data_IF_275960450457
#
_entry.id   IF_275960450457
#
_cell.length_a   1.000
_cell.length_b   1.000
_cell.length_c   1.000
_cell.angle_alpha   90.00
_cell.angle_beta   90.00
_cell.angle_gamma   90.00
#
_symmetry.space_group_name_H-M   'P 1'
#
loop_
_entity.id
_entity.type
_entity.pdbx_description
1 polymer ?
#
# COMPACT_ATOMS: atom_id res chain seq x y z
N UNK A 1 43.16 -26.51 12.46
CA UNK A 1 43.08 -25.73 11.45
C UNK A 1 41.86 -25.13 11.78
N UNK A 2 41.75 -23.45 12.55
CA UNK A 2 40.92 -22.68 11.74
C UNK A 2 39.93 -22.06 10.44
N UNK A 3 38.94 -22.32 10.33
CA UNK A 3 38.90 -21.85 8.95
C UNK A 3 38.54 -20.26 9.32
N UNK A 4 38.12 -19.90 8.39
CA UNK A 4 37.93 -18.26 8.47
C UNK A 4 39.05 -17.30 8.59
N UNK A 5 39.47 -16.80 6.89
CA UNK A 5 39.70 -15.78 6.43
C UNK A 5 38.94 -15.36 5.15
N UNK A 6 37.96 -15.20 5.04
CA UNK A 6 36.72 -14.50 4.17
C UNK A 6 37.62 -13.37 3.93
N UNK A 7 38.89 -12.85 2.53
CA UNK A 7 39.50 -12.23 2.25
C UNK A 7 38.76 -10.54 1.60
N UNK A 8 38.23 -9.85 2.72
CA UNK A 8 37.65 -8.65 2.37
C UNK A 8 38.51 -7.86 1.07
N UNK A 9 37.74 -7.81 -0.03
CA UNK A 9 38.52 -6.70 -0.73
C UNK A 9 38.28 -5.32 -0.41
N UNK A 10 37.73 -4.99 0.63
CA UNK A 10 38.17 -3.28 0.82
C UNK A 10 37.84 -4.14 2.51
N UNK A 11 38.64 -2.95 3.76
CA UNK A 11 38.09 -3.09 4.81
C UNK A 11 37.13 -2.80 5.60
N UNK A 12 36.14 -3.59 6.15
CA UNK A 12 35.09 -3.39 6.63
C UNK A 12 34.67 -1.88 7.13
N UNK A 13 33.99 -1.18 6.27
CA UNK A 13 33.59 0.23 6.64
C UNK A 13 33.07 0.35 8.55
N UNK A 14 34.07 1.65 8.78
CA UNK A 14 33.89 1.95 10.33
C UNK A 14 32.60 1.30 10.54
N UNK A 15 32.52 0.94 12.04
CA UNK A 15 31.26 0.30 12.61
C UNK A 15 30.46 2.53 12.88
N UNK A 16 29.59 2.35 12.96
CA UNK A 16 28.51 3.68 13.04
C UNK A 16 28.73 4.71 13.92
N UNK A 17 29.36 3.97 14.95
CA UNK A 17 29.80 4.61 16.50
C UNK A 17 30.85 5.37 16.26
N UNK A 18 31.99 5.30 15.72
CA UNK A 18 33.23 5.39 15.18
C UNK A 18 32.35 6.44 14.13
N UNK A 19 32.48 5.99 13.29
CA UNK A 19 31.79 7.39 12.68
C UNK A 19 30.74 8.84 12.48
N UNK A 20 29.78 8.36 13.82
CA UNK A 20 29.08 9.48 14.58
C UNK A 20 30.08 9.99 15.54
N UNK A 21 30.72 9.40 16.02
CA UNK A 21 31.09 9.20 17.94
C UNK A 21 30.39 8.79 18.80
N UNK A 22 30.65 8.02 19.95
CA UNK A 22 30.05 7.82 20.98
C UNK A 22 29.56 8.69 21.76
N UNK A 23 29.73 9.79 21.80
CA UNK A 23 29.22 11.07 22.48
C UNK A 23 28.18 11.47 22.01
N UNK A 24 27.55 10.90 20.66
CA UNK A 24 26.35 11.42 20.21
C UNK A 24 25.41 10.74 20.97
N UNK A 25 26.00 8.95 20.98
CA UNK A 25 25.00 7.54 20.92
C UNK A 25 24.51 8.64 22.26
N UNK A 26 25.43 8.64 23.42
CA UNK A 26 25.13 8.68 24.93
C UNK A 26 24.31 9.87 24.84
N UNK A 27 24.34 11.23 24.16
CA UNK A 27 23.46 12.30 24.41
C UNK A 27 22.22 11.84 24.15
N UNK A 28 21.47 11.03 23.49
CA UNK A 28 20.22 10.56 22.75
C UNK A 28 19.13 10.82 23.47
N UNK A 29 17.97 11.66 23.73
CA UNK A 29 16.93 11.77 24.31
C UNK A 29 16.30 10.03 24.51
N UNK A 30 15.52 10.33 25.39
CA UNK A 30 14.72 8.96 25.79
C UNK A 30 12.90 9.32 25.43
N UNK A 31 12.89 10.42 24.29
CA UNK A 31 11.85 10.59 23.94
C UNK A 31 11.15 10.19 22.11
N UNK A 32 10.07 9.90 22.50
CA UNK A 32 9.80 9.92 20.94
C UNK A 32 10.29 10.82 19.41
N UNK A 33 10.61 10.52 18.62
CA UNK A 33 10.48 11.30 17.44
C UNK A 33 10.59 10.81 15.93
N UNK A 34 11.07 11.70 15.44
CA UNK A 34 11.67 11.22 13.89
C UNK A 34 13.53 11.41 13.60
N UNK A 35 13.57 10.34 13.09
CA UNK A 35 15.02 10.52 12.76
C UNK A 35 15.47 10.50 11.63
N UNK A 36 16.55 10.95 10.65
CA UNK A 36 17.09 10.83 9.64
C UNK A 36 18.37 10.56 9.88
N UNK A 37 18.91 9.93 8.31
CA UNK A 37 20.42 9.24 7.97
C UNK A 37 20.78 10.10 6.97
N UNK A 38 21.45 10.46 6.96
CA UNK A 38 22.09 11.26 5.36
C UNK A 38 23.66 10.97 5.44
N UNK A 39 23.60 10.51 3.81
CA UNK A 39 25.20 10.17 3.17
C UNK A 39 25.91 11.53 3.09
N UNK A 40 27.32 11.00 2.74
CA UNK A 40 28.36 12.03 2.80
C UNK A 40 27.93 13.24 1.88
N UNK A 41 27.26 13.30 0.49
CA UNK A 41 26.93 14.52 0.09
C UNK A 41 25.66 15.63 0.52
N UNK A 42 25.19 14.83 1.54
CA UNK A 42 23.88 15.56 2.56
C UNK A 42 22.56 14.75 2.16
N UNK A 43 22.57 13.85 1.20
CA UNK A 43 21.54 13.43 0.37
C UNK A 43 20.66 12.64 1.93
N UNK A 44 19.28 12.62 1.81
CA UNK A 44 18.07 11.87 2.60
C UNK A 44 18.14 10.66 2.38
N UNK A 45 19.10 9.44 3.02
CA UNK A 45 18.87 8.16 3.05
C UNK A 45 17.76 7.79 2.92
N UNK A 46 17.44 8.06 4.69
CA UNK A 46 16.65 7.05 5.16
C UNK A 46 15.89 7.98 6.27
N UNK A 47 14.75 7.86 6.88
CA UNK A 47 14.10 8.49 7.55
C UNK A 47 12.88 7.01 8.48
N UNK A 48 13.06 7.14 9.70
CA UNK A 48 11.90 6.30 10.54
C UNK A 48 11.52 7.13 11.77
N UNK A 49 10.46 6.49 12.27
CA UNK A 49 9.85 6.53 13.45
C UNK A 49 10.44 6.17 15.10
N UNK A 50 10.00 6.80 16.10
CA UNK A 50 11.46 6.25 17.42
C UNK A 50 10.07 6.05 18.22
N UNK A 51 9.80 5.38 19.12
CA UNK A 51 9.07 5.48 20.58
C UNK A 51 10.26 6.10 21.70
N UNK A 52 11.50 5.53 21.45
CA UNK A 52 12.61 6.53 22.49
C UNK A 52 13.54 6.38 20.90
N UNK A 53 14.23 7.19 20.95
CA UNK A 53 14.95 8.23 19.90
C UNK A 53 16.31 7.43 20.37
N UNK A 54 16.48 7.10 21.96
CA UNK A 54 17.82 6.88 22.23
C UNK A 54 17.85 4.87 21.77
N UNK A 55 17.00 4.44 22.42
CA UNK A 55 16.94 2.90 21.85
C UNK A 55 16.83 2.48 20.34
N UNK A 56 16.25 3.20 19.59
CA UNK A 56 16.16 2.71 17.98
C UNK A 56 17.65 3.16 17.51
N UNK A 57 18.18 4.48 18.07
CA UNK A 57 18.93 4.67 16.92
C UNK A 57 20.35 3.99 17.57
N UNK A 58 20.58 3.99 18.88
CA UNK A 58 21.16 2.71 19.22
C UNK A 58 21.51 1.18 18.87
N UNK A 59 20.35 0.76 18.78
CA UNK A 59 20.29 -0.54 17.44
C UNK A 59 20.75 -0.42 16.14
N UNK A 60 20.96 0.50 15.71
CA UNK A 60 21.91 0.42 14.52
C UNK A 60 23.74 0.89 14.66
N UNK A 61 24.40 1.37 15.94
CA UNK A 61 25.50 1.40 16.34
C UNK A 61 26.04 0.42 16.52
N UNK A 62 25.61 -0.97 15.77
CA UNK A 62 26.78 -2.14 15.93
C UNK A 62 25.87 -3.48 14.83
N UNK A 63 25.99 -2.69 13.93
CA UNK A 63 25.28 -3.44 13.13
C UNK A 63 25.99 -4.47 12.08
N UNK A 64 25.78 -5.79 12.05
CA UNK A 64 26.45 -7.04 11.37
C UNK A 64 26.07 -7.77 10.25
N UNK A 65 26.65 -8.11 9.24
CA UNK A 65 26.48 -8.50 7.88
C UNK A 65 25.42 -10.20 7.95
N UNK A 66 25.83 -10.96 9.23
CA UNK A 66 25.66 -11.79 9.66
C UNK A 66 24.30 -11.95 10.54
N UNK A 67 23.97 -10.46 11.12
CA UNK A 67 22.81 -10.79 12.26
C UNK A 67 21.76 -10.36 11.52
N UNK A 68 22.33 -8.48 11.08
CA UNK A 68 20.97 -8.10 10.78
C UNK A 68 20.94 -7.74 8.90
N UNK A 69 19.74 -7.48 8.37
CA UNK A 69 19.27 -7.72 7.35
C UNK A 69 20.28 -6.89 6.49
N UNK A 70 20.40 -7.51 4.61
CA UNK A 70 21.35 -6.79 4.09
C UNK A 70 21.09 -5.74 3.51
N UNK A 71 19.69 -5.53 3.58
CA UNK A 71 19.19 -3.95 3.46
C UNK A 71 19.77 -2.52 4.57
N UNK A 72 19.38 -3.39 6.10
CA UNK A 72 20.04 -2.83 7.09
C UNK A 72 21.24 -2.08 6.99
N UNK A 73 22.30 -3.53 6.69
CA UNK A 73 23.71 -3.11 6.96
C UNK A 73 24.04 -2.65 5.92
N UNK A 74 23.56 -2.69 4.10
CA UNK A 74 23.81 -1.37 3.52
C UNK A 74 23.90 0.19 3.68
N UNK A 75 22.52 0.34 4.40
CA UNK A 75 21.88 1.51 4.78
C UNK A 75 22.98 2.55 5.86
N UNK A 76 23.72 1.16 6.81
CA UNK A 76 24.36 1.76 7.92
C UNK A 76 25.85 2.48 7.29
N UNK A 77 26.31 1.16 6.45
CA UNK A 77 27.01 2.28 5.34
C UNK A 77 27.18 3.45 4.38
N UNK A 78 26.24 3.33 4.39
CA UNK A 78 26.33 4.98 3.74
C UNK A 78 26.23 5.95 4.33
N UNK A 79 25.70 5.96 6.10
CA UNK A 79 25.40 7.03 6.37
C UNK A 79 26.80 7.56 7.41
N UNK A 80 26.34 9.01 6.91
CA UNK A 80 27.60 9.84 7.23
C UNK A 80 27.09 10.60 8.69
N UNK A 81 26.18 10.86 8.48
CA UNK A 81 25.17 12.25 9.64
C UNK A 81 23.88 11.83 9.98
N UNK A 82 23.91 11.21 11.43
CA UNK A 82 22.37 11.43 11.47
C UNK A 82 21.85 12.75 12.57
N UNK A 83 20.33 13.08 12.23
CA UNK A 83 19.45 14.06 12.88
C UNK A 83 18.05 13.73 13.08
N UNK A 84 17.81 14.27 14.11
CA UNK A 84 16.35 13.56 14.35
C UNK A 84 15.51 15.09 14.92
N UNK A 85 14.25 14.92 14.95
CA UNK A 85 13.30 15.82 15.95
C UNK A 85 12.52 15.12 17.18
N UNK A 86 12.40 15.50 17.80
CA UNK A 86 11.61 15.62 19.38
C UNK A 86 10.11 15.34 19.09
N UNK A 87 8.99 14.53 19.42
CA UNK A 87 7.75 14.97 19.08
C UNK A 87 7.27 14.58 20.49
N UNK A 88 5.77 15.31 20.69
CA UNK A 88 5.49 15.28 22.28
C UNK A 88 4.76 13.89 22.46
N UNK A 89 4.58 13.00 21.58
CA UNK A 89 3.68 11.67 21.54
C UNK A 89 4.41 10.59 20.67
N UNK A 90 4.42 9.49 20.68
CA UNK A 90 4.94 8.45 19.86
C UNK A 90 3.76 8.73 18.44
N UNK A 91 2.93 8.89 18.93
CA UNK A 91 1.59 9.48 17.64
C UNK A 91 2.14 10.42 16.80
N UNK A 92 2.22 11.28 17.31
CA UNK A 92 2.86 12.56 16.70
C UNK A 92 3.99 12.43 15.85
N UNK A 93 5.54 11.68 16.13
CA UNK A 93 6.06 11.04 15.65
C UNK A 93 5.91 10.37 14.24
N UNK A 94 4.51 9.66 14.22
CA UNK A 94 4.20 8.78 13.35
C UNK A 94 3.50 9.48 12.16
N UNK A 95 2.53 10.47 12.70
CA UNK A 95 2.20 11.84 11.84
C UNK A 95 3.35 12.02 10.86
N UNK A 96 4.34 12.89 11.90
CA UNK A 96 5.41 13.46 11.25
C UNK A 96 6.61 12.85 9.98
N UNK A 97 6.73 11.13 10.54
CA UNK A 97 6.97 10.85 9.63
C UNK A 97 6.20 10.66 8.28
N UNK A 98 5.06 10.24 8.16
CA UNK A 98 4.34 10.21 7.35
C UNK A 98 4.57 11.16 6.06
N UNK A 99 4.04 12.62 7.36
CA UNK A 99 4.33 13.81 6.49
C UNK A 99 5.63 13.89 5.64
N UNK A 100 6.80 14.04 6.57
CA UNK A 100 7.93 13.97 5.61
C UNK A 100 8.49 12.44 4.64
N UNK A 101 8.04 11.42 4.76
CA UNK A 101 8.27 10.07 3.63
C UNK A 101 7.38 10.72 2.35
N UNK A 102 6.13 11.26 2.36
CA UNK A 102 5.59 12.45 1.50
C UNK A 102 6.61 12.93 0.63
N UNK A 103 6.98 14.12 1.11
CA UNK A 103 7.77 15.05 0.67
C UNK A 103 9.09 14.62 0.48
N UNK A 104 9.81 13.82 1.23
CA UNK A 104 11.09 13.42 0.58
C UNK A 104 11.39 12.02 -0.21
N UNK A 105 10.57 11.33 0.34
CA UNK A 105 10.75 9.66 -0.14
C UNK A 105 12.04 8.90 -0.51
N UNK A 106 12.36 8.98 0.81
CA UNK A 106 14.27 8.43 0.20
C UNK A 106 14.60 7.09 0.13
N UNK A 107 15.69 6.66 -0.87
CA UNK A 107 15.76 6.03 -1.30
C UNK A 107 15.83 4.79 -0.41
N UNK A 108 16.45 4.17 0.38
CA UNK A 108 16.08 3.06 1.38
C UNK A 108 14.83 3.04 2.05
N UNK A 109 13.80 4.09 2.38
CA UNK A 109 12.12 3.71 2.40
C UNK A 109 11.33 2.63 1.51
N UNK A 110 11.64 3.18 0.38
CA UNK A 110 11.37 2.42 -0.91
C UNK A 110 11.09 0.82 -0.94
N UNK A 111 11.82 0.18 0.21
CA UNK A 111 12.16 -1.19 -0.26
C UNK A 111 11.73 -2.13 0.58
N UNK A 112 10.41 -1.69 1.80
CA UNK A 112 9.64 -2.40 2.49
C UNK A 112 8.52 -2.09 2.86
N UNK A 113 7.82 -1.09 3.01
CA UNK A 113 6.50 -1.06 3.55
C UNK A 113 6.26 0.55 2.78
N UNK A 114 5.22 0.74 1.94
CA UNK A 114 4.39 2.01 1.70
C UNK A 114 3.30 1.83 1.80
N UNK A 115 2.66 2.47 2.97
CA UNK A 115 1.08 2.60 3.16
C UNK A 115 0.84 3.95 1.67
N UNK A 116 1.35 4.26 1.35
CA UNK A 116 1.46 5.18 0.22
C UNK A 116 1.22 4.55 -1.34
N UNK A 117 1.13 3.21 -0.73
CA UNK A 117 0.91 2.63 -2.68
C UNK A 117 -0.45 2.41 -2.40
N UNK A 118 -1.45 3.11 -1.66
CA UNK A 118 -2.87 3.14 -1.54
C UNK A 118 -3.52 2.98 -2.76
N UNK A 119 -4.15 2.07 -3.29
CA UNK A 119 -4.96 2.23 -4.71
C UNK A 119 -6.24 2.41 -4.26
N UNK A 120 -7.15 3.35 -4.77
CA UNK A 120 -8.58 3.62 -4.82
C UNK A 120 -9.24 3.13 -6.08
N UNK A 121 -10.49 2.86 -5.90
CA UNK A 121 -11.44 2.77 -6.78
C UNK A 121 -12.52 3.88 -7.07
N UNK A 122 -12.35 5.18 -8.03
CA UNK A 122 -13.44 5.94 -8.27
C UNK A 122 -14.49 5.61 -8.64
N UNK A 123 -16.17 6.34 -8.17
CA UNK A 123 -17.26 5.53 -8.80
C UNK A 123 -17.70 7.14 -9.18
N UNK A 124 -18.38 7.18 -10.25
CA UNK A 124 -19.11 8.84 -10.87
C UNK A 124 -19.88 8.32 -11.59
N UNK A 125 -21.41 8.74 -11.46
CA UNK A 125 -22.00 8.24 -12.83
C UNK A 125 -22.51 10.01 -13.65
N UNK A 126 -22.47 9.97 -14.48
CA UNK A 126 -23.19 11.01 -15.75
C UNK A 126 -24.21 10.95 -16.48
N UNK A 127 -24.96 11.36 -16.90
CA UNK A 127 -25.87 10.66 -18.22
C UNK A 127 -26.46 9.37 -18.25
N UNK A 128 -26.50 8.62 -17.13
CA UNK A 128 -26.81 7.32 -17.07
C UNK A 128 -26.02 6.37 -17.26
N UNK A 129 -24.54 6.97 -17.56
CA UNK A 129 -23.24 5.86 -17.41
C UNK A 129 -22.49 6.09 -16.28
N UNK A 130 -22.21 4.90 -15.83
CA UNK A 130 -21.23 4.77 -14.83
C UNK A 130 -19.51 4.62 -14.93
N UNK A 131 -19.19 5.64 -14.75
CA UNK A 131 -17.92 5.67 -14.92
C UNK A 131 -16.84 5.39 -13.67
N UNK A 132 -16.03 4.50 -13.77
CA UNK A 132 -14.93 3.77 -12.67
C UNK A 132 -13.88 4.32 -13.35
N UNK A 133 -12.74 4.25 -12.20
CA UNK A 133 -11.24 4.72 -12.29
C UNK A 133 -10.84 3.91 -11.16
N UNK A 134 -9.42 3.23 -11.63
CA UNK A 134 -8.65 3.06 -10.45
C UNK A 134 -6.70 4.07 -10.82
N UNK A 135 -6.99 4.32 -9.12
CA UNK A 135 -6.10 5.74 -9.46
C UNK A 135 -5.23 5.36 -7.99
N UNK A 136 -3.90 6.24 -7.89
CA UNK A 136 -3.89 6.58 -6.41
C UNK A 136 -3.68 8.03 -5.75
N UNK A 137 -4.62 8.48 -6.88
CA UNK A 137 -4.57 10.00 -6.55
C UNK A 137 -6.26 10.05 -6.77
N UNK A 138 -6.58 11.48 -5.60
CA UNK A 138 -7.93 11.20 -5.26
C UNK A 138 -8.44 12.68 -6.71
N UNK A 139 -9.05 12.17 -7.30
CA UNK A 139 -9.40 13.41 -8.24
C UNK A 139 -11.01 13.85 -7.75
N UNK A 140 -11.61 14.80 -8.19
CA UNK A 140 -12.71 15.46 -7.85
C UNK A 140 -13.49 14.86 -9.11
N UNK A 141 -14.86 15.21 -8.44
CA UNK A 141 -16.20 14.45 -8.63
C UNK A 141 -16.63 12.84 -9.18
N UNK A 142 -15.13 12.06 -8.06
CA UNK A 142 -15.59 10.83 -7.80
C UNK A 142 -15.96 10.46 -6.47
N UNK A 143 -16.38 9.24 -6.36
CA UNK A 143 -16.73 9.57 -5.08
C UNK A 143 -15.65 7.85 -4.42
N UNK A 144 -14.46 8.05 -3.88
CA UNK A 144 -13.36 7.28 -3.84
C UNK A 144 -13.83 6.40 -2.97
N UNK A 145 -12.86 5.06 -3.00
CA UNK A 145 -13.42 4.20 -2.35
C UNK A 145 -11.89 3.17 -1.81
N UNK A 146 -11.41 3.26 -1.21
CA UNK A 146 -9.89 2.35 -0.48
C UNK A 146 -8.95 2.18 0.02
N UNK A 147 -7.93 2.70 0.49
CA UNK A 147 -6.84 2.31 0.70
C UNK A 147 -6.81 0.93 0.68
N UNK A 148 -6.73 0.57 -0.29
CA UNK A 148 -6.96 -0.54 -1.17
C UNK A 148 -4.76 -1.22 -1.04
N UNK A 149 -4.88 -2.27 -1.18
CA UNK A 149 -3.05 -2.55 -1.39
C UNK A 149 -3.30 -2.56 -3.32
N UNK A 150 -1.68 -2.52 -3.59
CA UNK A 150 -1.33 -2.89 -5.12
C UNK A 150 -2.18 -3.91 -5.59
N UNK A 151 -2.39 -4.99 -5.42
CA UNK A 151 -3.29 -6.21 -5.60
C UNK A 151 -4.65 -5.95 -6.46
N UNK A 152 -5.42 -4.53 -5.91
CA UNK A 152 -6.89 -4.12 -5.87
C UNK A 152 -6.64 -3.35 -7.85
N UNK A 153 -5.40 -3.41 -8.05
CA UNK A 153 -5.55 -3.06 -9.56
C UNK A 153 -6.03 -4.44 -10.38
N UNK A 154 -5.83 -5.21 -10.07
CA UNK A 154 -5.61 -6.92 -10.67
C UNK A 154 -7.49 -6.99 -10.28
N UNK A 155 -7.51 -6.75 -9.19
CA UNK A 155 -9.43 -7.29 -8.56
C UNK A 155 -10.32 -6.07 -9.95
N UNK A 156 -9.67 -4.68 -9.95
CA UNK A 156 -10.59 -3.65 -11.02
C UNK A 156 -10.34 -4.33 -12.22
N UNK A 157 -9.41 -4.91 -12.77
CA UNK A 157 -9.83 -5.86 -13.86
C UNK A 157 -10.87 -7.25 -14.15
N UNK A 158 -10.94 -7.62 -12.99
CA UNK A 158 -11.90 -8.11 -12.64
C UNK A 158 -13.33 -8.00 -12.05
N UNK A 159 -13.31 -6.70 -11.82
CA UNK A 159 -14.89 -5.41 -11.67
C UNK A 159 -15.02 -4.93 -13.27
N UNK A 160 -14.69 -4.74 -14.01
CA UNK A 160 -14.62 -4.63 -15.48
C UNK A 160 -15.20 -5.42 -16.11
N UNK A 161 -14.69 -6.81 -16.13
CA UNK A 161 -14.74 -7.77 -16.89
C UNK A 161 -16.58 -8.31 -16.42
N UNK A 162 -16.73 -8.44 -14.74
CA UNK A 162 -18.28 -8.20 -14.56
C UNK A 162 -19.38 -7.91 -14.64
N UNK A 163 -18.47 -6.56 -14.69
CA UNK A 163 -19.75 -5.35 -14.90
C UNK A 163 -20.06 -5.31 -16.50
N UNK A 164 -19.10 -5.44 -17.45
CA UNK A 164 -19.26 -6.22 -19.16
C UNK A 164 -20.02 -6.91 -18.99
N UNK A 165 -19.50 -7.99 -18.26
CA UNK A 165 -20.83 -9.23 -18.52
C UNK A 165 -22.28 -9.53 -18.19
N UNK A 166 -22.67 -8.68 -17.05
CA UNK A 166 -24.29 -8.19 -16.95
C UNK A 166 -24.35 -7.40 -18.07
N UNK A 167 -23.80 -6.62 -18.62
CA UNK A 167 -24.14 -5.24 -19.05
C UNK A 167 -24.28 -5.64 -20.96
N UNK A 168 -23.47 -7.11 -21.30
CA UNK A 168 -23.50 -7.19 -22.66
C UNK A 168 -22.41 -8.40 -22.82
N UNK A 169 -22.84 -9.22 -22.07
CA UNK A 169 -22.29 -10.76 -22.37
C UNK A 169 -21.74 -11.04 -23.76
N UNK A 170 -23.03 -11.31 -24.63
CA UNK A 170 -22.12 -11.14 -26.17
C UNK A 170 -21.17 -10.61 -26.84
N UNK A 171 -20.87 -9.75 -26.12
CA UNK A 171 -19.19 -8.41 -26.47
C UNK A 171 -18.15 -8.26 -25.20
N UNK A 172 -17.42 -9.40 -24.97
CA UNK A 172 -16.10 -9.64 -25.00
C UNK A 172 -14.96 -8.69 -25.85
N UNK A 173 -14.41 -6.96 -25.27
CA UNK A 173 -13.92 -6.59 -26.06
C UNK A 173 -12.67 -7.10 -26.04
N UNK A 174 -11.50 -6.96 -27.61
CA UNK A 174 -10.30 -7.20 -27.62
C UNK A 174 -9.30 -6.95 -26.44
N UNK A 175 -8.62 -7.92 -26.06
CA UNK A 175 -7.95 -7.38 -24.75
C UNK A 175 -8.22 -8.13 -23.32
N UNK A 176 -9.90 -8.03 -23.49
CA UNK A 176 -10.46 -8.57 -22.23
C UNK A 176 -9.58 -9.34 -21.21
N UNK A 177 -8.78 -10.50 -22.18
CA UNK A 177 -9.02 -11.92 -21.45
C UNK A 177 -7.00 -11.46 -21.12
N UNK A 178 -6.59 -10.55 -21.03
CA UNK A 178 -5.47 -10.16 -20.88
C UNK A 178 -5.96 -9.97 -19.00
N UNK A 179 -4.70 -9.68 -18.29
CA UNK A 179 -4.93 -9.52 -16.71
C UNK A 179 -4.92 -7.99 -16.44
N UNK A 180 -4.64 -6.78 -17.36
CA UNK A 180 -5.06 -5.68 -17.66
C UNK A 180 -5.80 -5.35 -17.94
N UNK A 181 -7.36 -4.50 -17.16
CA UNK A 181 -8.23 -4.22 -18.69
C UNK A 181 -8.35 -2.31 -18.81
N UNK A 182 -6.81 -1.67 -18.40
CA UNK A 182 -6.54 -0.21 -18.05
C UNK A 182 -6.95 0.18 -16.90
N UNK A 183 -7.03 1.26 -16.52
CA UNK A 183 -7.19 2.46 -14.99
C UNK A 183 -8.75 2.93 -15.36
N UNK A 184 -9.44 2.64 -16.58
CA UNK A 184 -10.93 3.67 -16.76
C UNK A 184 -11.85 2.60 -17.45
N UNK A 185 -13.13 2.94 -16.64
CA UNK A 185 -14.01 1.77 -17.32
C UNK A 185 -15.29 2.38 -17.33
N UNK A 186 -15.90 2.65 -18.56
CA UNK A 186 -17.88 3.18 -18.39
C UNK A 186 -18.33 1.76 -19.12
N UNK A 187 -19.81 2.66 -18.18
CA UNK A 187 -20.74 0.65 -18.55
C UNK A 187 -22.00 1.72 -18.72
N UNK A 188 -23.26 1.56 -18.87
CA UNK A 188 -24.40 2.08 -18.97
C UNK A 188 -25.34 1.86 -17.63
N UNK A 189 -25.51 2.52 -16.81
CA UNK A 189 -25.64 2.11 -15.12
C UNK A 189 -27.18 1.66 -15.02
N UNK A 190 -27.71 1.56 -16.15
CA UNK A 190 -29.43 0.84 -16.19
C UNK A 190 -29.25 -0.12 -16.03
N UNK A 191 -28.14 -1.08 -16.71
CA UNK A 191 -28.02 -2.80 -16.53
C UNK A 191 -27.06 -3.12 -15.52
N UNK A 192 -27.31 -2.30 -14.21
CA UNK A 192 -26.36 -2.87 -13.05
C UNK A 192 -27.33 -2.46 -11.74
N UNK A 193 -26.99 -3.09 -10.82
CA UNK A 193 -27.43 -2.64 -9.52
C UNK A 193 -26.07 -2.20 -8.41
N UNK A 194 -26.80 -0.35 -9.22
CA UNK A 194 -25.56 0.58 -8.45
C UNK A 194 -25.14 0.24 -6.87
N UNK A 195 -26.37 -0.18 -6.45
CA UNK A 195 -26.56 -0.26 -5.14
C UNK A 195 -25.45 -1.69 -3.85
N UNK A 196 -25.79 -1.90 -5.01
CA UNK A 196 -25.04 -4.00 -4.83
C UNK A 196 -23.48 -3.30 -4.92
N UNK A 197 -23.42 -2.77 -6.46
CA UNK A 197 -21.78 -2.58 -6.16
C UNK A 197 -21.10 -1.41 -5.30
N UNK A 198 -21.80 -0.50 -4.77
CA UNK A 198 -21.60 0.46 -4.02
C UNK A 198 -21.16 0.09 -2.49
N UNK A 199 -22.29 -1.07 -2.70
CA UNK A 199 -22.20 -1.65 -1.01
C UNK A 199 -21.50 -2.65 -0.74
N UNK A 200 -20.66 -3.67 -2.12
CA UNK A 200 -19.20 -4.09 -1.79
C UNK A 200 -18.50 -3.44 -2.24
N UNK A 201 -18.08 -1.96 -2.82
CA UNK A 201 -16.66 -1.42 -2.87
C UNK A 201 -16.82 -0.73 -1.28
N UNK A 202 -17.60 -0.52 -0.13
CA UNK A 202 -18.03 -0.17 1.08
C UNK A 202 -17.76 -1.28 2.04
N UNK A 203 -17.48 -2.46 1.56
CA UNK A 203 -17.59 -3.73 2.50
C UNK A 203 -18.62 -4.03 3.57
N UNK A 204 -19.87 -3.25 3.05
CA UNK A 204 -21.12 -3.78 3.59
C UNK A 204 -21.47 -5.20 3.26
N UNK A 205 -21.56 -5.53 2.08
CA UNK A 205 -22.28 -6.72 1.37
C UNK A 205 -21.44 -6.75 0.36
N UNK A 206 -21.64 -8.45 0.43
CA UNK A 206 -20.64 -9.11 -1.34
C UNK A 206 -22.24 -9.31 -2.40
N UNK A 207 -23.24 -9.11 -1.83
CA UNK A 207 -24.48 -9.57 -2.66
C UNK A 207 -24.06 -9.28 -4.49
N UNK A 208 -23.00 -8.22 -4.62
CA UNK A 208 -22.93 -7.96 -5.98
C UNK A 208 -22.28 -8.94 -6.97
N UNK A 209 -21.61 -9.90 -6.02
CA UNK A 209 -20.60 -11.04 -6.47
C UNK A 209 -22.09 -11.95 -6.80
N UNK A 210 -22.94 -12.38 -6.10
CA UNK A 210 -23.91 -13.25 -6.11
C UNK A 210 -24.84 -12.96 -7.25
N UNK A 211 -24.77 -11.85 -7.54
CA UNK A 211 -25.70 -11.29 -8.44
C UNK A 211 -25.17 -11.75 -10.18
N UNK A 212 -23.37 -11.29 -10.10
CA UNK A 212 -22.56 -12.14 -11.32
C UNK A 212 -23.09 -13.48 -11.66
N UNK A 213 -23.14 -13.79 -10.42
CA UNK A 213 -22.73 -15.60 -9.94
C UNK A 213 -24.44 -15.86 -10.87
N UNK A 214 -25.27 -15.75 -10.58
CA UNK A 214 -26.43 -15.84 -10.94
C UNK A 214 -26.80 -15.71 -12.34
N UNK A 215 -26.38 -14.22 -12.91
CA UNK A 215 -26.48 -13.85 -14.19
C UNK A 215 -25.72 -14.58 -14.87
N UNK A 216 -24.54 -15.34 -14.51
CA UNK A 216 -23.66 -16.47 -15.17
C UNK A 216 -24.13 -17.80 -15.18
N UNK A 217 -24.91 -18.37 -14.36
CA UNK A 217 -25.97 -19.43 -14.20
C UNK A 217 -26.70 -19.35 -15.29
N UNK A 218 -27.89 -17.66 -15.59
CA UNK A 218 -28.61 -17.94 -16.42
C UNK A 218 -28.19 -17.75 -17.80
N UNK A 219 -26.87 -17.41 -18.06
CA UNK A 219 -26.45 -17.09 -19.51
C UNK A 219 -25.86 -18.73 -20.65
N UNK A 220 -26.94 -18.63 -21.32
CA UNK A 220 -26.54 -19.12 -22.38
C UNK A 220 -26.26 -18.75 -23.68
N UNK A 221 -25.58 -17.24 -23.55
CA UNK A 221 -24.73 -17.26 -24.99
C UNK A 221 -23.36 -16.93 -24.74
N UNK A 222 -22.57 -16.74 -24.09
CA UNK A 222 -21.00 -16.80 -23.62
C UNK A 222 -20.65 -18.40 -23.83
N UNK A 223 -19.70 -18.28 -24.51
CA UNK A 223 -18.47 -19.69 -24.81
C UNK A 223 -18.14 -19.49 -23.42
N UNK A 224 -17.60 -21.21 -23.76
CA UNK A 224 -16.68 -21.67 -22.21
C UNK A 224 -15.78 -20.91 -21.26
N UNK A 225 -14.97 -20.42 -22.52
CA UNK A 225 -13.91 -19.30 -22.13
C UNK A 225 -14.15 -18.17 -21.35
N UNK A 226 -15.43 -17.67 -21.85
CA UNK A 226 -15.92 -16.21 -20.96
C UNK A 226 -16.81 -16.73 -19.78
N UNK A 227 -17.52 -18.12 -19.87
CA UNK A 227 -17.88 -18.08 -18.35
C UNK A 227 -16.84 -18.37 -17.66
N UNK A 228 -15.95 -19.27 -17.86
CA UNK A 228 -14.81 -19.25 -16.71
C UNK A 228 -13.77 -18.42 -16.54
N UNK A 229 -13.47 -17.66 -17.43
CA UNK A 229 -12.92 -16.48 -17.10
C UNK A 229 -13.77 -15.96 -16.04
N UNK A 230 -14.99 -15.16 -15.84
CA UNK A 230 -15.92 -15.10 -15.23
C UNK A 230 -16.08 -15.95 -13.78
N UNK A 231 -15.81 -17.11 -13.53
CA UNK A 231 -15.87 -17.73 -12.24
C UNK A 231 -14.48 -17.58 -11.90
N UNK A 232 -13.39 -17.26 -12.81
CA UNK A 232 -11.94 -16.95 -11.48
C UNK A 232 -12.13 -15.34 -11.32
N UNK A 233 -12.83 -14.56 -11.86
CA UNK A 233 -12.93 -13.10 -11.77
C UNK A 233 -13.72 -13.15 -10.08
N UNK A 234 -14.47 -13.87 -10.37
CA UNK A 234 -15.69 -13.95 -8.97
C UNK A 234 -14.81 -13.72 -7.58
N UNK A 235 -13.78 -15.30 -8.08
CA UNK A 235 -12.98 -15.77 -6.81
C UNK A 235 -12.07 -14.40 -6.43
N UNK A 236 -11.66 -13.87 -7.40
CA UNK A 236 -10.62 -12.82 -6.99
C UNK A 236 -11.01 -11.97 -6.54
N UNK A 237 -12.47 -11.43 -7.01
CA UNK A 237 -13.48 -10.70 -6.15
C UNK A 237 -13.67 -10.65 -4.94
N UNK A 238 -14.04 -11.86 -4.51
CA UNK A 238 -14.32 -12.32 -3.14
C UNK A 238 -13.24 -11.94 -2.26
N UNK A 239 -12.07 -12.93 -2.77
CA UNK A 239 -10.94 -12.18 -1.68
C UNK A 239 -10.29 -10.92 -1.89
N UNK A 240 -11.11 -10.08 -2.94
CA UNK A 240 -10.40 -8.88 -2.73
C UNK A 240 -11.48 -8.15 -1.67
N UNK A 241 -12.80 -8.45 -2.07
CA UNK A 241 -13.81 -7.89 -0.88
C UNK A 241 -13.29 -8.17 0.50
N UNK A 242 -12.76 -8.84 1.11
CA UNK A 242 -12.35 -9.46 2.21
C UNK A 242 -11.12 -9.03 3.07
N UNK A 243 -10.13 -9.09 2.21
CA UNK A 243 -8.91 -8.00 1.84
C UNK A 243 -8.39 -6.34 1.47
N UNK A 244 -9.93 -6.11 1.21
CA UNK A 244 -10.12 -4.48 0.87
C UNK A 244 -11.04 -4.14 1.73
N UNK A 245 -12.17 -3.97 0.71
CA UNK A 245 -13.47 -3.54 1.14
C UNK A 245 -13.68 -3.87 2.68
N UNK A 246 -14.21 -4.97 3.12
CA UNK A 246 -14.70 -5.19 4.13
C UNK A 246 -13.55 -5.01 5.40
N UNK A 247 -12.78 -5.35 5.54
CA UNK A 247 -11.28 -5.07 5.94
C UNK A 247 -11.16 -3.55 6.44
N UNK A 248 -11.24 -2.83 5.65
CA UNK A 248 -10.90 -1.93 5.67
C UNK A 248 -12.64 -1.01 6.34
N UNK A 249 -13.57 -1.30 6.00
CA UNK A 249 -14.56 -0.59 6.81
C UNK A 249 -14.42 -1.56 8.42
N UNK A 250 -14.67 -2.32 8.64
CA UNK A 250 -14.37 -2.98 9.98
C UNK A 250 -12.99 -1.64 10.84
N UNK A 251 -12.03 -1.55 10.04
CA UNK A 251 -10.96 -0.85 10.95
C UNK A 251 -11.73 0.34 11.06
N UNK A 252 -12.05 0.70 9.92
CA UNK A 252 -13.04 2.55 10.10
C UNK A 252 -14.07 2.39 10.91
N UNK A 253 -15.29 1.48 11.22
CA UNK A 253 -16.01 1.49 12.18
C UNK A 253 -15.53 1.49 13.85
N UNK A 254 -14.34 0.84 13.64
CA UNK A 254 -13.52 0.57 14.91
C UNK A 254 -12.75 1.76 15.35
N UNK A 255 -12.34 2.77 14.29
CA UNK A 255 -11.49 3.74 14.87
C UNK A 255 -12.08 4.74 14.33
N UNK A 256 -13.28 5.14 14.11
CA UNK A 256 -14.00 6.16 13.91
C UNK A 256 -13.64 6.93 12.83
N UNK A 257 -13.30 6.50 11.87
CA UNK A 257 -12.12 7.12 10.88
C UNK A 257 -13.41 7.14 8.90
N UNK A 258 -13.87 7.95 9.12
CA UNK A 258 -14.70 8.60 7.78
C UNK A 258 -13.86 8.66 6.63
N UNK A 259 -12.60 8.78 6.38
CA UNK A 259 -12.10 8.67 4.45
C UNK A 259 -10.98 7.44 4.38
N UNK A 260 -10.80 7.30 3.46
CA UNK A 260 -9.71 6.48 2.74
C UNK A 260 -8.81 7.47 3.44
N UNK A 261 -8.16 8.53 3.36
CA UNK A 261 -7.19 9.09 3.93
C UNK A 261 -6.74 8.97 4.81
N UNK A 262 -7.90 9.24 6.00
CA UNK A 262 -7.26 8.96 7.49
C UNK A 262 -7.06 7.40 7.71
N UNK A 263 -7.55 6.59 6.62
CA UNK A 263 -7.21 5.36 6.97
C UNK A 263 -5.67 5.05 6.79
N UNK A 264 -5.49 5.57 5.60
CA UNK A 264 -4.12 5.33 5.16
C UNK A 264 -3.19 5.92 6.16
N UNK A 265 -3.75 6.72 6.82
CA UNK A 265 -2.88 7.58 7.67
C UNK A 265 -2.83 6.85 8.94
N UNK A 266 -3.99 5.93 9.13
CA UNK A 266 -3.93 5.51 10.40
C UNK A 266 -2.93 3.76 10.10
N UNK A 267 -3.09 3.47 9.02
CA UNK A 267 -2.49 2.28 8.34
C UNK A 267 -0.75 2.39 8.81
N UNK A 268 -0.58 3.36 8.03
CA UNK A 268 1.02 3.88 8.51
C UNK A 268 1.18 4.48 9.78
N UNK A 269 0.43 4.56 10.70
CA UNK A 269 0.80 4.36 11.96
C UNK A 269 0.69 3.00 12.48
N UNK A 270 -0.40 2.63 12.49
CA UNK A 270 -0.05 0.92 13.10
C UNK A 270 0.83 0.00 12.30
N UNK A 271 1.25 0.25 11.08
CA UNK A 271 2.64 -0.81 10.47
C UNK A 271 3.59 -0.56 10.97
N UNK A 272 4.06 0.02 11.82
CA UNK A 272 5.52 -0.01 12.34
C UNK A 272 5.52 0.46 13.79
#
# INVERSE_FOLDING_TARGET
>A
MPADKQLWLFPPPKPLNERIGPGFFRALPRQPGVYFFFNEDGLLLYLGKAKSLRDRLNSYRYVHPDRDSRKTWRLVNEVRRIEFEVCPSHRDALLRESQLLREHRPRFNRANVWPWAAVYIGVREQDGVLHLQVSRELTDGYQWFGAFKAFAIYSFSALQRTLRYISDPAHAPPGWFDWDCGREFHVAAHRLDRAALLDFLHGRSNRFLEDIAAARAADCTSGLAQQNLVLNDLVLLEEFYHKGPRRNREIKDRQELVTPEELVDWLAVKSA
#
